data_IF_208050402243
#
_entry.id   IF_208050402243
#
_cell.length_a   1.000
_cell.length_b   1.000
_cell.length_c   1.000
_cell.angle_alpha   90.00
_cell.angle_beta   90.00
_cell.angle_gamma   90.00
#
_symmetry.space_group_name_H-M   'P 1'
#
loop_
_entity.id
_entity.type
_entity.pdbx_description
1 polymer ?
#
# COMPACT_ATOMS: atom_id res chain seq x y z
N UNK A 1 3.11 18.20 16.91
CA UNK A 1 3.22 17.08 17.35
C UNK A 1 3.64 15.81 16.21
N UNK A 2 4.42 15.21 15.67
CA UNK A 2 4.34 14.73 14.78
C UNK A 2 4.18 13.43 14.67
N UNK A 3 3.45 13.22 13.21
CA UNK A 3 2.16 12.23 13.38
C UNK A 3 3.30 10.76 12.91
N UNK A 4 2.46 9.73 14.24
CA UNK A 4 3.54 8.53 13.81
C UNK A 4 3.81 7.78 12.74
N UNK A 5 4.35 7.45 12.20
CA UNK A 5 4.93 6.89 11.15
C UNK A 5 3.95 5.27 10.44
N UNK A 6 3.60 4.60 11.37
CA UNK A 6 2.34 3.30 11.26
C UNK A 6 1.18 3.87 10.79
N UNK A 7 0.48 5.44 11.46
CA UNK A 7 -0.60 6.10 11.06
C UNK A 7 -0.35 6.78 9.79
N UNK A 8 0.45 7.43 9.59
CA UNK A 8 0.95 8.19 8.08
C UNK A 8 0.80 6.78 7.06
N UNK A 9 1.91 5.66 7.16
CA UNK A 9 1.80 4.95 6.55
C UNK A 9 0.52 4.19 5.99
N UNK A 10 -0.36 4.09 7.20
CA UNK A 10 -1.87 3.51 7.38
C UNK A 10 -2.62 4.23 6.44
N UNK A 11 -2.56 5.41 6.16
CA UNK A 11 -3.70 6.28 5.54
C UNK A 11 -3.45 6.01 4.31
N UNK A 12 -1.65 6.21 3.87
CA UNK A 12 -1.15 5.85 2.23
C UNK A 12 -1.53 4.60 1.70
N UNK A 13 -1.77 3.07 3.22
CA UNK A 13 -2.13 2.06 2.29
C UNK A 13 -3.47 2.42 1.71
N UNK A 14 -4.45 2.57 2.36
CA UNK A 14 -5.94 2.78 2.36
C UNK A 14 -6.42 4.36 0.79
N UNK A 15 -5.58 4.86 0.58
CA UNK A 15 -5.11 6.09 -0.49
C UNK A 15 -5.87 5.00 -1.70
N UNK A 16 -6.52 5.35 -2.25
CA UNK A 16 -7.41 4.54 -3.63
C UNK A 16 -6.79 5.13 -4.95
N UNK A 17 -5.96 7.21 -5.01
CA UNK A 17 -5.45 7.53 -5.76
C UNK A 17 -3.85 7.10 -5.83
N UNK A 18 -3.44 6.31 -7.12
CA UNK A 18 -1.85 5.84 -6.91
C UNK A 18 -1.30 6.93 -7.36
N UNK A 19 -1.41 8.12 -7.93
CA UNK A 19 -0.58 9.27 -7.69
C UNK A 19 -0.39 10.39 -7.05
N UNK A 20 -1.53 10.39 -5.94
CA UNK A 20 -1.18 10.40 -4.51
C UNK A 20 -0.78 9.64 -3.44
N UNK A 21 -1.12 8.80 -3.37
CA UNK A 21 -0.45 7.40 -3.11
C UNK A 21 1.26 7.34 -3.08
N UNK A 22 1.86 7.15 -4.39
CA UNK A 22 3.34 7.46 -5.04
C UNK A 22 3.79 8.59 -3.98
N UNK A 23 3.17 10.06 -4.12
CA UNK A 23 3.83 10.90 -3.74
C UNK A 23 3.66 11.01 -1.93
N UNK A 24 2.54 10.87 -1.73
CA UNK A 24 3.04 10.94 0.33
C UNK A 24 3.82 9.20 0.44
N UNK A 25 3.76 8.55 -0.13
CA UNK A 25 4.99 7.58 0.09
C UNK A 25 6.43 8.24 -0.11
N UNK A 26 6.66 8.94 -1.07
CA UNK A 26 8.19 9.21 -0.78
C UNK A 26 8.33 10.65 0.21
N UNK A 27 6.99 11.16 0.92
CA UNK A 27 7.65 12.16 1.58
C UNK A 27 7.55 11.10 3.05
N UNK A 28 7.31 10.13 3.04
CA UNK A 28 7.57 9.67 4.43
C UNK A 28 8.98 9.35 4.68
N UNK A 29 8.98 10.09 6.25
CA UNK A 29 10.56 9.81 6.83
C UNK A 29 10.57 8.35 7.39
N UNK A 30 11.60 7.88 6.80
CA UNK A 30 11.90 6.61 7.82
C UNK A 30 12.29 6.46 9.12
N UNK A 31 12.53 7.64 9.73
CA UNK A 31 13.19 8.42 10.71
C UNK A 31 11.88 8.71 11.52
N UNK A 32 10.79 8.76 11.07
CA UNK A 32 9.24 9.33 12.62
C UNK A 32 9.73 8.00 13.14
N UNK A 33 9.50 8.40 14.49
CA UNK A 33 9.21 7.48 15.27
C UNK A 33 7.91 6.80 15.48
N UNK A 34 8.06 5.25 15.78
CA UNK A 34 7.35 4.41 15.61
C UNK A 34 6.20 4.65 17.47
N UNK A 35 5.44 4.56 17.09
CA UNK A 35 4.72 4.12 18.53
C UNK A 35 4.11 2.82 18.34
N UNK A 36 4.58 1.77 19.03
CA UNK A 36 4.35 0.58 19.32
C UNK A 36 3.31 0.19 20.07
N UNK A 37 2.49 1.01 21.04
CA UNK A 37 1.82 0.76 21.45
C UNK A 37 0.41 1.33 20.78
N UNK A 38 0.04 1.94 19.96
CA UNK A 38 -0.65 2.45 19.37
C UNK A 38 -1.69 1.19 18.44
N UNK A 39 -2.31 1.75 18.64
CA UNK A 39 -3.54 0.69 18.04
C UNK A 39 -4.34 1.10 17.13
N UNK A 40 -4.37 0.27 15.90
CA UNK A 40 -5.11 1.16 14.39
C UNK A 40 -6.18 -0.47 14.48
N UNK A 41 -7.48 0.35 14.36
CA UNK A 41 -8.18 -0.28 13.93
C UNK A 41 -8.18 -0.96 12.60
N UNK A 42 -8.77 -2.24 12.20
CA UNK A 42 -8.52 -3.13 11.32
C UNK A 42 -9.48 -2.66 10.13
N UNK A 43 -9.12 -2.02 8.94
CA UNK A 43 -10.13 -1.42 7.90
C UNK A 43 -10.59 -2.54 7.03
N UNK A 44 -11.62 -2.58 6.25
CA UNK A 44 -12.27 -3.67 5.52
C UNK A 44 -11.26 -4.09 4.32
N UNK A 45 -10.35 -3.87 4.12
CA UNK A 45 -9.14 -3.99 3.52
C UNK A 45 -8.52 -2.86 2.83
N UNK A 46 -7.19 -3.29 1.31
CA UNK A 46 -6.97 -2.28 1.14
C UNK A 46 -7.35 -2.23 -0.11
N UNK A 47 -7.84 -1.06 -0.89
CA UNK A 47 -8.25 -0.66 -1.95
C UNK A 47 -7.64 -1.31 -3.37
N UNK A 48 -8.11 -1.87 -4.24
CA UNK A 48 -7.33 -2.57 -5.61
C UNK A 48 -7.25 -4.22 -5.09
N UNK A 49 -6.76 -4.23 -3.78
CA UNK A 49 -6.46 -5.88 -3.30
C UNK A 49 -7.82 -6.86 -3.03
N UNK A 50 -7.93 -7.90 -3.82
CA UNK A 50 -9.16 -8.56 -3.50
C UNK A 50 -8.66 -9.05 -2.31
N UNK A 51 -9.97 -9.90 -1.85
CA UNK A 51 -9.70 -10.91 -0.53
C UNK A 51 -8.97 -11.83 -0.53
N UNK A 52 -8.93 -12.35 -1.48
CA UNK A 52 -8.05 -13.73 -1.68
C UNK A 52 -7.87 -13.93 -3.50
N UNK A 53 -6.81 -13.64 -3.98
CA UNK A 53 -6.07 -13.78 -5.40
C UNK A 53 -6.58 -14.73 -5.59
N UNK A 54 -7.26 -14.87 -7.09
CA UNK A 54 -7.83 -16.43 -7.83
C UNK A 54 -6.49 -17.05 -7.98
N UNK A 55 -6.19 -18.49 -7.28
CA UNK A 55 -5.81 -19.30 -7.57
C UNK A 55 -5.73 -19.71 -9.86
N UNK A 56 -4.96 -19.19 -10.22
CA UNK A 56 -5.06 -19.76 -11.32
C UNK A 56 -3.52 -20.49 -11.81
N UNK A 57 -3.74 -21.17 -12.75
CA UNK A 57 -2.39 -22.41 -13.64
C UNK A 57 -1.54 -21.48 -13.64
N UNK A 58 -0.07 -22.14 -14.04
CA UNK A 58 0.85 -21.13 -13.78
C UNK A 58 0.98 -20.95 -15.01
N UNK A 59 0.33 -21.58 -15.79
CA UNK A 59 0.41 -20.92 -17.78
C UNK A 59 -0.91 -19.67 -18.20
N UNK A 60 -1.76 -19.73 -17.35
CA UNK A 60 -3.36 -18.79 -17.75
C UNK A 60 -2.66 -17.54 -16.41
N UNK A 61 -1.12 -17.06 -15.99
CA UNK A 61 -1.26 -15.59 -15.79
C UNK A 61 -0.72 -15.33 -17.10
N UNK A 62 -1.66 -14.04 -17.06
CA UNK A 62 -1.21 -13.19 -18.57
C UNK A 62 0.57 -12.31 -18.09
N UNK A 63 1.41 -12.48 -18.82
CA UNK A 63 2.89 -12.26 -18.77
C UNK A 63 2.83 -10.75 -19.46
N UNK A 64 2.73 -9.76 -18.56
CA UNK A 64 3.12 -8.52 -19.08
C UNK A 64 4.32 -8.07 -19.04
N UNK A 65 5.09 -6.99 -19.95
CA UNK A 65 6.29 -6.94 -20.49
C UNK A 65 6.63 -5.89 -19.23
N UNK A 66 7.43 -6.38 -18.52
CA UNK A 66 8.12 -5.33 -17.16
C UNK A 66 9.24 -4.01 -18.72
N UNK A 67 8.98 -4.58 -19.82
CA UNK A 67 9.60 -3.31 -20.27
C UNK A 67 8.46 -2.39 -20.87
N UNK A 68 7.51 -2.32 -20.19
CA UNK A 68 6.29 -1.31 -20.31
C UNK A 68 6.35 -0.57 -19.31
N UNK A 69 6.15 1.15 -19.06
CA UNK A 69 5.52 2.33 -17.87
C UNK A 69 4.70 1.35 -17.17
N UNK A 70 3.86 0.43 -17.88
CA UNK A 70 2.74 -0.36 -16.86
C UNK A 70 2.43 -1.40 -16.39
N UNK A 71 3.78 -1.91 -16.95
CA UNK A 71 3.90 -3.09 -16.49
C UNK A 71 3.57 -4.48 -17.56
#
# INVERSE_FOLDING_TARGET
MTPDLRAQALNLLLCGDPAAKAAGTRRLASGDPVDTGARFAEPPGIPGRPVRPALVPFNALQRRSAATAHG
#
